data_IF_295183166962
#
_entry.id   IF_295183166962
#
_cell.length_a   1.000
_cell.length_b   1.000
_cell.length_c   1.000
_cell.angle_alpha   90.00
_cell.angle_beta   90.00
_cell.angle_gamma   90.00
#
_symmetry.space_group_name_H-M   'P 1'
#
loop_
_entity.id
_entity.type
_entity.pdbx_description
1 polymer ?
#
# COMPACT_ATOMS: atom_id res chain seq x y z
N UNK A 1 2.34 -3.05 -9.18
CA UNK A 1 2.18 -3.77 -8.18
C UNK A 1 2.64 -3.14 -6.95
N UNK A 2 1.46 -3.54 -5.79
CA UNK A 2 2.10 -2.75 -4.70
C UNK A 2 3.37 -3.43 -3.65
N UNK A 3 4.18 -2.70 -3.30
CA UNK A 3 5.56 -3.40 -2.53
C UNK A 3 6.44 -3.28 -3.27
N UNK A 4 6.73 -2.27 -4.75
CA UNK A 4 7.98 -2.24 -5.30
C UNK A 4 8.27 -0.30 -4.95
N UNK A 5 9.09 -0.13 -4.93
CA UNK A 5 9.65 1.25 -5.37
C UNK A 5 9.06 1.99 -7.06
N UNK A 6 8.01 3.10 -6.56
CA UNK A 6 7.96 3.32 -8.31
C UNK A 6 8.36 4.89 -8.20
N UNK A 7 8.84 4.91 -9.17
CA UNK A 7 9.65 6.52 -10.04
C UNK A 7 9.20 7.04 -10.80
N UNK A 8 8.35 6.14 -11.54
CA UNK A 8 7.87 7.02 -12.35
C UNK A 8 6.17 7.46 -12.49
N UNK A 9 5.38 8.39 -12.73
CA UNK A 9 4.46 8.97 -12.60
C UNK A 9 3.42 7.98 -12.52
N UNK A 10 3.09 8.03 -14.05
CA UNK A 10 2.03 6.96 -14.35
C UNK A 10 1.76 6.35 -13.33
N UNK A 11 2.34 5.40 -13.23
CA UNK A 11 2.02 3.74 -11.98
C UNK A 11 2.04 4.44 -11.02
N UNK A 12 2.46 6.00 -10.70
CA UNK A 12 2.00 5.87 -9.30
C UNK A 12 0.54 6.92 -9.41
N UNK A 13 -0.10 7.44 -10.73
CA UNK A 13 -1.44 8.04 -10.34
C UNK A 13 -2.21 6.54 -10.82
N UNK A 14 -2.17 5.76 -11.33
CA UNK A 14 -2.69 4.10 -11.25
C UNK A 14 -2.69 4.04 -10.15
N UNK A 15 -1.88 3.89 -9.00
CA UNK A 15 -1.75 3.31 -7.82
C UNK A 15 -2.57 3.82 -6.72
N UNK A 16 -2.86 5.72 -7.11
CA UNK A 16 -3.74 6.42 -6.09
C UNK A 16 -5.15 5.87 -6.35
N UNK A 17 -5.40 6.03 -8.25
CA UNK A 17 -6.23 5.58 -8.39
C UNK A 17 -7.36 4.42 -8.17
N UNK A 18 -6.51 3.35 -8.30
CA UNK A 18 -6.60 2.07 -7.36
C UNK A 18 -7.30 2.31 -6.05
N UNK A 19 -6.49 2.55 -5.66
CA UNK A 19 -6.47 3.06 -3.71
C UNK A 19 -7.91 3.50 -3.15
N UNK A 20 -7.68 4.89 -4.22
CA UNK A 20 -9.23 5.62 -3.82
C UNK A 20 -10.50 4.96 -4.43
N UNK A 21 -10.46 3.95 -5.30
CA UNK A 21 -11.74 3.14 -6.14
C UNK A 21 -11.83 2.26 -4.35
N UNK A 22 -10.79 1.19 -4.07
CA UNK A 22 -11.04 0.51 -3.30
C UNK A 22 -11.48 1.08 -1.84
N UNK A 23 -11.22 2.30 -1.58
CA UNK A 23 -11.94 2.78 -0.62
C UNK A 23 -12.79 2.84 -0.43
N UNK A 24 -13.47 3.43 -1.92
CA UNK A 24 -15.05 3.83 -1.83
C UNK A 24 -15.80 2.99 -2.24
N UNK A 25 -15.34 1.68 -2.35
CA UNK A 25 -16.07 0.26 -2.45
C UNK A 25 -16.53 -0.25 -1.13
N UNK A 26 -14.87 -0.41 -0.12
CA UNK A 26 -15.40 -0.69 1.07
C UNK A 26 -16.14 0.26 2.43
N UNK A 27 -16.02 1.74 2.17
CA UNK A 27 -17.11 2.37 2.77
C UNK A 27 -18.99 2.49 1.71
N UNK A 28 -19.25 1.92 0.48
CA UNK A 28 -20.18 1.18 -0.02
C UNK A 28 -20.57 -0.14 0.89
N UNK A 29 -19.20 -1.00 0.64
CA UNK A 29 -20.38 -2.34 1.39
C UNK A 29 -20.61 -2.28 3.11
N UNK A 30 -20.11 -1.09 3.68
CA UNK A 30 -20.13 -1.41 4.87
C UNK A 30 -21.36 0.52 5.23
N UNK A 31 -21.99 0.49 4.08
CA UNK A 31 -23.08 1.66 4.33
C UNK A 31 -23.05 2.98 4.61
N UNK A 32 -21.25 2.99 4.78
CA UNK A 32 -21.04 4.40 5.02
C UNK A 32 -20.42 5.60 4.75
N UNK A 33 -21.13 6.78 4.90
CA UNK A 33 -21.02 7.88 3.52
C UNK A 33 -20.14 8.66 4.23
N UNK A 34 -19.27 9.53 3.44
CA UNK A 34 -17.72 10.30 3.51
C UNK A 34 -18.61 11.72 2.40
N UNK A 35 -18.01 12.67 3.09
CA UNK A 35 -17.52 14.10 2.48
C UNK A 35 -16.09 13.99 1.51
N UNK A 36 -15.59 13.24 2.48
CA UNK A 36 -14.08 13.30 1.25
C UNK A 36 -13.74 11.90 1.54
N UNK A 37 -12.49 11.43 0.36
CA UNK A 37 -11.41 10.49 0.50
C UNK A 37 -10.26 11.31 0.35
N UNK A 38 -9.13 10.85 1.28
CA UNK A 38 -7.91 11.73 1.22
C UNK A 38 -6.80 10.67 0.86
N UNK A 39 -6.36 9.91 -0.14
CA UNK A 39 -4.50 9.12 -0.66
C UNK A 39 -4.35 9.89 -0.67
N UNK A 40 -3.18 9.65 0.28
CA UNK A 40 -1.77 10.13 0.50
C UNK A 40 -0.57 8.80 0.34
N UNK A 41 0.42 9.47 -0.47
CA UNK A 41 1.45 8.62 -1.10
C UNK A 41 2.56 8.80 -0.03
N UNK A 42 3.25 8.37 1.04
CA UNK A 42 4.54 8.02 1.57
C UNK A 42 5.67 7.81 0.57
N UNK A 43 6.19 8.66 0.36
CA UNK A 43 7.62 8.78 0.17
C UNK A 43 9.02 8.37 1.11
N UNK A 44 9.25 7.00 1.14
CA UNK A 44 10.71 7.17 1.81
C UNK A 44 11.61 7.89 1.26
N UNK A 45 11.91 9.28 2.10
CA UNK A 45 13.42 9.81 2.14
C UNK A 45 14.13 9.17 3.15
N UNK A 46 14.72 7.70 2.59
CA UNK A 46 15.22 7.01 2.85
C UNK A 46 16.28 6.07 2.15
N UNK A 47 17.47 6.04 2.14
CA UNK A 47 18.63 5.22 0.86
C UNK A 47 17.97 4.27 0.25
N UNK A 48 17.96 3.69 -1.10
CA UNK A 48 17.52 2.68 -1.59
C UNK A 48 18.23 1.24 -1.39
N UNK A 49 18.05 0.97 -0.26
CA UNK A 49 18.86 -0.12 0.71
C UNK A 49 18.08 -0.37 2.02
N UNK A 50 16.87 -1.64 1.98
CA UNK A 50 16.35 -2.57 2.23
C UNK A 50 14.91 -2.50 2.04
N UNK A 51 14.78 -3.47 1.30
CA UNK A 51 13.14 -3.61 1.76
C UNK A 51 13.15 -4.84 3.06
N UNK A 52 12.62 -4.20 4.16
CA UNK A 52 12.08 -5.10 5.30
C UNK A 52 11.34 -6.45 4.85
N UNK A 53 12.32 -6.99 4.97
CA UNK A 53 12.28 -8.55 4.27
C UNK A 53 11.69 -8.91 5.88
N UNK A 54 10.17 -9.03 6.50
CA UNK A 54 9.67 -9.22 7.78
C UNK A 54 10.26 -10.63 7.66
N UNK A 55 11.15 -11.13 8.93
CA UNK A 55 11.70 -12.52 8.63
C UNK A 55 10.39 -13.55 8.73
N UNK A 56 10.74 -14.40 7.87
CA UNK A 56 9.85 -15.54 7.87
C UNK A 56 9.95 -16.11 9.13
N UNK A 57 8.96 -16.41 10.04
CA UNK A 57 9.02 -17.01 11.45
C UNK A 57 9.99 -18.89 10.23
N UNK A 58 11.06 -18.93 11.02
CA UNK A 58 11.57 -19.90 10.76
C UNK A 58 11.36 -21.03 11.86
N UNK A 59 10.18 -21.97 11.08
CA UNK A 59 10.11 -22.90 11.41
C UNK A 59 11.30 -23.57 11.77
N UNK A 60 11.65 -24.17 13.08
CA UNK A 60 12.56 -25.65 13.27
C UNK A 60 11.86 -25.55 14.98
N UNK A 61 10.63 -27.06 15.15
CA UNK A 61 11.39 -27.95 14.64
C UNK A 61 12.83 -28.29 15.27
N UNK A 62 12.64 -29.55 15.87
CA UNK A 62 14.15 -30.24 16.67
C UNK A 62 15.00 -29.71 17.47
N UNK A 63 14.57 -29.40 19.13
CA UNK A 63 14.96 -30.21 20.18
C UNK A 63 14.49 -30.00 21.70
#
# INVERSE_FOLDING_TARGET
MFGKRLTELDPIKEAVATYMMRASEKLRAQGSVCKKILVSIRTGMGEPQKALQRPKELKSEDN
#
